data_IF_150437647599
#
_entry.id   IF_150437647599
#
_cell.length_a   1.000
_cell.length_b   1.000
_cell.length_c   1.000
_cell.angle_alpha   90.00
_cell.angle_beta   90.00
_cell.angle_gamma   90.00
#
_symmetry.space_group_name_H-M   'P 1'
#
loop_
_entity.id
_entity.type
_entity.pdbx_description
1 polymer ?
#
# COMPACT_ATOMS: atom_id res chain seq x y z
N UNK A 1 -5.58 27.34 51.09
CA UNK A 1 -5.29 25.90 50.20
C UNK A 1 -6.79 25.83 49.13
N UNK A 2 -6.29 26.42 47.92
CA UNK A 2 -7.12 26.36 46.66
C UNK A 2 -6.28 26.12 45.38
N UNK A 3 -6.05 24.47 45.45
CA UNK A 3 -5.31 24.02 44.05
C UNK A 3 -6.57 23.98 43.01
N UNK A 4 -5.86 24.52 41.95
CA UNK A 4 -6.65 24.94 40.51
C UNK A 4 -6.20 23.78 39.69
N UNK A 5 -7.31 22.36 39.57
CA UNK A 5 -6.91 21.25 38.69
C UNK A 5 -7.43 21.70 37.08
N UNK A 6 -5.97 21.81 36.28
CA UNK A 6 -6.72 22.30 35.07
C UNK A 6 -6.76 20.70 34.59
N UNK A 7 -8.12 20.52 33.91
CA UNK A 7 -8.26 19.26 33.36
C UNK A 7 -8.30 19.40 31.73
N UNK A 8 -6.52 19.12 31.69
CA UNK A 8 -6.09 19.23 30.42
C UNK A 8 -6.78 17.41 29.76
N UNK A 9 -7.71 17.70 28.65
CA UNK A 9 -7.94 16.71 27.61
C UNK A 9 -7.47 16.41 26.73
N UNK A 10 -7.05 15.15 26.94
CA UNK A 10 -5.82 14.95 25.81
C UNK A 10 -7.39 14.25 25.14
N UNK A 11 -6.91 14.63 23.57
CA UNK A 11 -7.80 14.68 22.61
C UNK A 11 -7.21 13.15 22.01
N UNK A 12 -8.22 12.30 22.19
CA UNK A 12 -7.48 11.02 21.34
C UNK A 12 -7.84 11.22 20.16
N UNK A 13 -6.81 11.25 18.80
CA UNK A 13 -6.96 11.66 17.58
C UNK A 13 -7.15 9.87 16.95
N UNK A 14 -8.75 9.49 17.28
CA UNK A 14 -9.04 8.40 16.39
C UNK A 14 -8.63 8.86 14.90
N UNK A 15 -7.92 8.09 13.99
CA UNK A 15 -8.05 8.38 12.67
C UNK A 15 -9.56 8.12 12.28
N UNK A 16 -10.16 9.65 11.90
CA UNK A 16 -11.27 9.49 11.07
C UNK A 16 -10.45 9.12 9.51
N UNK A 17 -10.63 7.49 9.12
CA UNK A 17 -10.84 7.75 7.77
C UNK A 17 -12.13 8.08 7.18
N UNK A 18 -11.23 9.26 6.60
CA UNK A 18 -12.21 10.52 6.30
C UNK A 18 -12.82 10.08 5.05
N UNK A 19 -14.25 9.23 4.89
CA UNK A 19 -15.13 8.61 3.94
C UNK A 19 -16.60 8.68 4.62
N UNK A 20 -17.29 9.19 4.00
CA UNK A 20 -18.55 9.13 4.13
C UNK A 20 -19.28 7.13 4.68
N UNK A 21 -19.65 7.32 5.63
CA UNK A 21 -20.59 6.00 5.83
C UNK A 21 -21.43 4.93 5.16
N UNK A 22 -22.08 6.00 3.89
CA UNK A 22 -22.72 5.86 2.99
C UNK A 22 -22.06 5.28 1.96
N UNK A 23 -20.98 5.53 1.51
CA UNK A 23 -20.19 5.52 0.22
C UNK A 23 -19.36 3.69 0.33
N UNK A 24 -18.73 3.21 -0.76
CA UNK A 24 -18.54 2.13 -0.05
C UNK A 24 -16.42 2.52 -0.08
N UNK A 25 -15.78 1.92 0.30
CA UNK A 25 -14.16 2.15 0.17
C UNK A 25 -13.55 2.69 -1.85
N UNK A 26 -13.80 1.66 -2.32
CA UNK A 26 -13.45 1.77 -3.62
C UNK A 26 -14.19 2.69 -4.45
N UNK A 27 -15.63 3.26 -4.02
CA UNK A 27 -15.88 4.06 -5.03
C UNK A 27 -15.48 5.30 -4.57
N UNK A 28 -15.06 5.86 -3.04
CA UNK A 28 -15.20 6.96 -2.23
C UNK A 28 -13.48 7.23 -2.67
N UNK A 29 -12.47 6.01 -2.23
CA UNK A 29 -11.16 6.70 -2.85
C UNK A 29 -10.88 6.58 -4.67
N UNK A 30 -11.29 5.52 -5.53
CA UNK A 30 -11.19 5.36 -6.93
C UNK A 30 -11.65 7.41 -7.31
N UNK A 31 -13.01 7.90 -6.82
CA UNK A 31 -13.25 8.84 -7.04
C UNK A 31 -11.94 10.35 -6.68
N UNK A 32 -11.64 9.82 -5.15
CA UNK A 32 -10.62 10.92 -4.65
C UNK A 32 -9.81 10.66 -5.35
N UNK A 33 -8.77 9.59 -5.75
CA UNK A 33 -7.77 9.67 -6.54
C UNK A 33 -7.34 9.25 -7.83
N UNK A 34 -8.09 8.67 -8.40
CA UNK A 34 -8.20 8.22 -10.09
C UNK A 34 -9.55 9.31 -10.56
N UNK A 35 -9.85 9.97 -9.82
CA UNK A 35 -11.68 11.02 -10.80
C UNK A 35 -12.49 10.19 -10.95
N UNK A 36 -12.45 9.07 -11.70
CA UNK A 36 -13.35 8.34 -12.10
C UNK A 36 -13.90 6.91 -11.72
N UNK A 37 -15.28 6.83 -11.27
CA UNK A 37 -15.58 5.35 -10.75
C UNK A 37 -15.89 4.42 -11.39
N UNK A 38 -14.94 3.89 -12.29
CA UNK A 38 -14.99 3.18 -13.12
C UNK A 38 -14.55 1.73 -12.56
N UNK A 39 -14.96 0.46 -13.30
CA UNK A 39 -14.47 -0.85 -13.06
C UNK A 39 -13.08 -0.69 -12.85
N UNK A 40 -11.99 -0.41 -14.11
CA UNK A 40 -10.97 -0.14 -14.37
C UNK A 40 -10.19 0.58 -13.20
N UNK A 41 -10.78 1.50 -12.63
CA UNK A 41 -9.91 2.51 -12.05
C UNK A 41 -10.41 1.38 -10.22
N UNK A 42 -11.16 1.05 -10.14
CA UNK A 42 -10.97 0.10 -8.93
C UNK A 42 -10.36 -0.71 -8.76
N UNK A 43 -10.22 -1.33 -10.05
CA UNK A 43 -8.79 -2.30 -10.04
C UNK A 43 -7.69 -1.94 -10.01
N UNK A 44 -7.78 -0.60 -10.25
CA UNK A 44 -6.04 -0.10 -10.36
C UNK A 44 -6.23 0.24 -8.81
N UNK A 45 -6.92 0.89 -8.29
CA UNK A 45 -7.18 1.36 -6.69
C UNK A 45 -6.30 0.35 -6.07
N UNK A 46 -7.54 -0.94 -6.30
CA UNK A 46 -7.11 -2.05 -5.33
C UNK A 46 -5.55 -3.05 -5.84
N UNK A 47 -5.17 -2.76 -7.07
CA UNK A 47 -3.72 -3.32 -7.55
C UNK A 47 -2.60 -2.63 -6.80
N UNK A 48 -2.87 -0.86 -6.93
CA UNK A 48 -2.24 0.59 -6.09
C UNK A 48 -1.72 0.08 -4.62
N UNK A 49 -2.82 -0.51 -3.91
CA UNK A 49 -2.41 -0.61 -2.67
C UNK A 49 -2.20 -2.41 -2.18
N UNK A 50 -2.48 -3.09 -2.66
CA UNK A 50 -1.72 -4.18 -2.88
C UNK A 50 -0.35 -4.13 -3.04
N UNK A 51 0.10 -3.70 -4.42
CA UNK A 51 1.77 -3.36 -4.29
C UNK A 51 2.03 -2.37 -3.60
N UNK A 52 1.27 -1.37 -2.82
CA UNK A 52 1.83 -0.93 -1.23
C UNK A 52 2.19 -1.15 -0.39
N UNK A 53 1.08 -2.27 -0.31
CA UNK A 53 1.25 -2.80 0.85
C UNK A 53 2.82 -4.16 0.74
N UNK A 54 2.74 -4.42 -0.51
CA UNK A 54 3.84 -5.51 -0.17
C UNK A 54 4.98 -5.24 -0.82
N UNK A 55 5.55 -4.20 -1.28
CA UNK A 55 6.63 -3.49 -1.66
C UNK A 55 7.37 -2.40 -1.32
N UNK A 56 6.09 -1.63 -1.01
CA UNK A 56 5.99 -0.48 0.02
C UNK A 56 6.35 0.77 -1.35
N UNK A 57 6.29 1.90 -0.29
CA UNK A 57 6.33 3.11 -1.60
C UNK A 57 7.73 3.30 -1.30
N UNK A 58 9.02 3.13 -2.65
CA UNK A 58 10.01 3.72 -2.65
C UNK A 58 10.16 5.38 -2.90
N UNK A 59 10.99 6.11 -2.26
CA UNK A 59 11.51 7.26 -2.20
C UNK A 59 12.39 7.36 -3.46
N UNK A 60 12.89 6.26 -3.85
CA UNK A 60 14.40 5.82 -5.16
C UNK A 60 13.31 5.93 -6.16
N UNK A 61 11.89 5.87 -6.56
CA UNK A 61 11.38 6.17 -7.92
C UNK A 61 10.56 7.27 -7.50
N UNK A 62 10.69 8.36 -6.79
CA UNK A 62 10.05 10.04 -7.07
C UNK A 62 11.56 11.08 -8.29
N UNK A 63 12.31 10.16 -8.17
CA UNK A 63 13.62 10.67 -9.06
C UNK A 63 14.09 10.19 -10.41
N UNK A 64 13.27 9.15 -10.85
CA UNK A 64 13.53 8.25 -11.96
C UNK A 64 12.38 7.72 -12.65
N UNK A 65 10.42 8.13 -12.30
CA UNK A 65 10.05 8.48 -13.87
C UNK A 65 9.77 9.17 -14.13
N UNK A 66 9.71 9.23 -15.57
CA UNK A 66 9.95 10.38 -17.12
C UNK A 66 8.50 11.17 -16.07
N UNK A 67 8.80 12.57 -16.19
CA UNK A 67 8.06 13.12 -15.23
C UNK A 67 6.40 13.51 -15.74
N UNK A 68 5.89 12.66 -16.60
CA UNK A 68 4.29 12.63 -17.13
C UNK A 68 3.89 12.20 -16.37
N UNK A 69 3.66 10.84 -15.97
CA UNK A 69 3.08 10.17 -14.94
C UNK A 69 2.83 11.06 -13.10
N UNK A 70 3.90 11.35 -12.64
CA UNK A 70 3.35 12.24 -11.64
C UNK A 70 2.61 13.47 -12.02
N UNK A 71 3.44 14.09 -13.40
CA UNK A 71 2.05 15.41 -13.81
C UNK A 71 0.95 15.42 -13.39
N UNK A 72 0.27 13.89 -13.82
CA UNK A 72 -1.34 14.09 -13.76
C UNK A 72 -1.72 13.97 -12.63
N UNK A 73 -0.80 13.68 -11.67
CA UNK A 73 -1.38 13.75 -10.02
C UNK A 73 -1.48 14.95 -9.61
N UNK A 74 0.13 15.21 -9.95
CA UNK A 74 0.16 17.11 -9.41
C UNK A 74 -1.40 17.60 -10.06
N UNK A 75 -1.16 17.54 -11.26
CA UNK A 75 -2.27 18.61 -11.75
C UNK A 75 -3.91 18.65 -11.61
N UNK A 76 -4.10 18.05 -10.87
CA UNK A 76 -5.80 17.67 -9.91
C UNK A 76 -5.63 18.84 -8.70
N UNK A 77 -4.59 19.53 -8.24
CA UNK A 77 -4.37 20.22 -7.44
C UNK A 77 -5.00 21.51 -7.24
N UNK A 78 -4.83 21.82 -8.68
CA UNK A 78 -5.10 23.63 -8.69
C UNK A 78 -6.64 24.24 -8.76
N UNK A 79 -7.76 23.48 -8.95
CA UNK A 79 -9.04 24.23 -9.04
C UNK A 79 -10.18 23.54 -8.49
N UNK A 80 -9.83 22.80 -7.21
CA UNK A 80 -10.95 22.64 -6.58
C UNK A 80 -10.70 22.43 -4.80
N UNK A 81 -11.48 23.22 -3.66
CA UNK A 81 -11.36 23.47 -2.40
C UNK A 81 -11.71 21.90 -2.22
N UNK A 82 -10.80 20.31 -2.32
CA UNK A 82 -10.71 19.01 -2.05
C UNK A 82 -9.66 19.14 -0.33
N UNK A 83 -10.33 18.86 0.80
CA UNK A 83 -9.26 19.31 2.35
C UNK A 83 -8.42 18.35 1.66
N UNK A 84 -6.84 18.77 1.38
CA UNK A 84 -5.93 18.56 1.22
C UNK A 84 -5.05 16.83 1.84
N UNK A 85 -6.18 15.50 1.33
CA UNK A 85 -5.11 14.77 1.44
C UNK A 85 -4.42 14.25 0.58
N UNK A 86 -3.26 15.68 0.69
CA UNK A 86 -2.19 14.41 -0.31
C UNK A 86 -1.31 13.44 0.50
N UNK A 87 -1.25 12.86 -0.74
CA UNK A 87 -1.05 11.24 -0.62
C UNK A 87 0.77 11.55 0.35
N UNK A 88 1.22 10.85 1.26
CA UNK A 88 2.21 11.18 1.69
C UNK A 88 3.72 10.66 1.18
N UNK A 89 3.85 11.35 -0.11
CA UNK A 89 4.99 10.98 -0.98
C UNK A 89 6.58 11.65 -0.50
N UNK A 90 6.43 11.98 0.77
CA UNK A 90 8.02 12.48 1.63
C UNK A 90 7.95 11.51 2.80
N UNK A 91 7.55 10.18 2.51
CA UNK A 91 7.70 9.49 3.60
C UNK A 91 8.21 8.08 3.05
N UNK A 92 9.04 7.25 3.39
CA UNK A 92 9.22 5.96 2.88
C UNK A 92 8.55 4.87 3.99
N UNK A 93 7.20 4.05 3.60
CA UNK A 93 7.06 3.05 4.18
C UNK A 93 7.40 1.90 3.39
N UNK A 94 7.92 0.85 4.28
CA UNK A 94 8.31 -0.21 3.36
C UNK A 94 7.31 -1.19 3.44
N UNK A 95 7.51 -1.73 2.79
CA UNK A 95 6.78 -3.32 2.40
C UNK A 95 6.62 -4.29 3.54
N UNK A 96 5.46 -5.56 3.41
CA UNK A 96 6.12 -6.20 3.87
C UNK A 96 7.41 -7.11 3.49
N UNK A 97 7.43 -6.84 2.44
CA UNK A 97 8.79 -8.10 2.01
C UNK A 97 10.30 -6.91 2.13
N UNK A 98 9.94 -6.16 2.82
CA UNK A 98 11.43 -5.33 3.30
C UNK A 98 11.99 -5.91 4.48
N UNK A 99 13.20 -6.38 4.34
CA UNK A 99 13.74 -6.76 5.64
C UNK A 99 13.59 -5.53 6.74
N UNK A 100 13.45 -6.27 8.35
CA UNK A 100 12.95 -5.18 9.34
C UNK A 100 14.15 -6.34 10.64
N UNK A 101 13.80 -5.12 11.26
CA UNK A 101 14.30 -6.08 12.72
C UNK A 101 13.29 -5.65 13.97
N UNK A 102 13.71 -7.33 15.03
CA UNK A 102 12.82 -7.46 16.12
C UNK A 102 13.95 -7.86 16.86
N UNK A 103 13.68 -7.38 18.20
CA UNK A 103 14.44 -7.50 19.64
C UNK A 103 16.57 -7.77 19.03
N UNK A 104 16.64 -6.72 18.49
CA UNK A 104 17.80 -6.55 17.38
C UNK A 104 18.10 -7.59 16.68
N UNK A 105 17.10 -8.75 16.49
CA UNK A 105 17.61 -9.38 15.07
C UNK A 105 16.63 -9.36 13.79
N UNK A 106 17.51 -9.42 12.78
CA UNK A 106 17.32 -9.22 11.53
C UNK A 106 16.39 -9.80 10.58
N UNK A 107 14.77 -9.58 10.72
CA UNK A 107 14.01 -10.61 9.74
C UNK A 107 13.74 -10.33 8.04
N UNK A 108 13.63 -10.98 7.92
CA UNK A 108 12.96 -10.97 6.61
C UNK A 108 11.66 -12.11 6.46
N UNK A 109 10.49 -11.71 5.93
CA UNK A 109 9.47 -12.44 5.61
C UNK A 109 9.62 -13.08 4.03
N UNK A 110 10.48 -12.78 3.59
CA UNK A 110 10.48 -12.50 1.88
C UNK A 110 10.32 -14.29 1.75
N UNK A 111 10.91 -15.18 2.47
CA UNK A 111 11.55 -16.34 2.46
C UNK A 111 10.18 -17.46 2.59
N UNK A 112 8.94 -16.90 3.33
CA UNK A 112 7.48 -17.16 3.56
C UNK A 112 6.91 -17.01 1.78
N UNK A 113 7.15 -16.12 0.87
CA UNK A 113 6.53 -15.75 0.06
C UNK A 113 7.19 -16.24 -1.88
N UNK A 114 8.39 -16.56 -1.40
CA UNK A 114 9.08 -16.69 -2.46
C UNK A 114 9.85 -18.48 -2.70
N UNK A 115 8.60 -19.26 -1.63
CA UNK A 115 8.72 -20.79 -1.87
C UNK A 115 10.10 -21.54 -1.17
N UNK A 116 11.39 -20.46 -0.51
CA UNK A 116 11.76 -21.36 0.02
C UNK A 116 11.74 -22.10 1.19
N UNK A 117 10.76 -21.89 1.80
CA UNK A 117 10.23 -22.60 3.23
C UNK A 117 8.46 -23.07 2.56
N UNK A 118 7.96 -24.33 3.66
CA UNK A 118 7.19 -24.61 3.27
C UNK A 118 5.59 -23.74 4.07
N UNK A 119 5.69 -22.61 3.75
CA UNK A 119 4.84 -21.61 4.57
C UNK A 119 3.66 -21.91 4.26
N UNK A 120 2.72 -22.28 2.96
CA UNK A 120 1.52 -22.14 2.81
C UNK A 120 0.50 -23.69 3.55
N UNK A 121 -0.81 -23.82 3.89
CA UNK A 121 -1.35 -24.42 3.99
C UNK A 121 -2.32 -25.07 2.77
N UNK A 122 -2.04 -26.30 1.71
CA UNK A 122 -2.91 -26.73 1.16
C UNK A 122 -4.25 -27.37 1.51
N UNK A 123 -4.39 -27.97 3.15
CA UNK A 123 -5.18 -28.65 3.67
C UNK A 123 -4.60 -30.14 3.75
N UNK A 124 -3.62 -30.33 3.76
CA UNK A 124 -2.88 -31.47 3.73
C UNK A 124 -2.14 -31.55 5.39
N UNK A 125 -1.51 -32.09 5.65
CA UNK A 125 -0.96 -32.69 7.10
C UNK A 125 0.24 -31.80 7.56
N UNK A 126 0.76 -31.22 6.37
CA UNK A 126 2.63 -30.28 6.48
C UNK A 126 2.50 -29.64 5.43
N UNK A 127 3.14 -28.22 5.46
CA UNK A 127 3.40 -27.32 4.88
C UNK A 127 3.96 -27.47 3.35
N UNK A 128 3.60 -26.81 2.71
CA UNK A 128 3.97 -27.37 1.26
C UNK A 128 4.60 -25.57 0.57
N UNK A 129 5.57 -25.86 -0.38
CA UNK A 129 6.64 -24.69 -0.97
C UNK A 129 5.51 -24.17 -2.24
N UNK A 130 5.18 -23.06 -1.51
CA UNK A 130 4.97 -22.48 -3.18
C UNK A 130 5.14 -20.94 -3.51
N UNK A 131 5.49 -20.67 -4.36
CA UNK A 131 6.31 -19.24 -5.31
C UNK A 131 5.18 -18.32 -5.23
N UNK A 132 4.86 -17.58 -4.43
CA UNK A 132 4.29 -16.07 -4.27
C UNK A 132 4.21 -15.07 -5.22
N UNK A 133 5.78 -15.40 -5.68
CA UNK A 133 6.76 -14.41 -6.58
C UNK A 133 6.98 -14.51 -7.93
N UNK A 134 6.93 -15.84 -8.13
CA UNK A 134 7.05 -17.10 -9.40
C UNK A 134 6.72 -16.09 -10.70
N UNK A 135 6.08 -15.22 -10.78
CA UNK A 135 5.71 -14.24 -11.70
C UNK A 135 7.06 -13.19 -12.17
N UNK A 136 8.36 -12.80 -11.20
CA UNK A 136 9.09 -11.93 -11.53
C UNK A 136 9.78 -11.25 -10.54
N UNK A 137 8.77 -11.77 -9.38
CA UNK A 137 9.19 -11.34 -7.84
C UNK A 137 8.46 -9.59 -7.79
N UNK A 138 9.27 -8.68 -6.98
CA UNK A 138 8.82 -7.59 -6.62
C UNK A 138 8.57 -6.61 -8.04
N UNK A 139 9.46 -7.13 -8.94
CA UNK A 139 9.50 -6.52 -10.50
C UNK A 139 7.83 -5.98 -10.95
N UNK A 140 7.14 -6.80 -11.08
CA UNK A 140 6.57 -7.03 -12.06
C UNK A 140 4.94 -6.15 -11.18
N UNK A 141 5.03 -6.37 -9.32
CA UNK A 141 4.58 -5.65 -9.04
C UNK A 141 5.04 -3.17 -8.60
N UNK A 142 6.00 -3.42 -8.96
CA UNK A 142 6.18 -1.99 -9.64
C UNK A 142 5.70 -1.21 -10.81
N UNK A 143 5.56 -2.41 -11.58
CA UNK A 143 5.04 -1.70 -12.54
C UNK A 143 2.88 -2.08 -12.99
N UNK A 144 2.76 -2.19 -11.66
CA UNK A 144 1.30 -2.51 -11.59
C UNK A 144 0.94 -3.54 -12.04
N UNK A 145 1.65 -4.51 -12.25
CA UNK A 145 1.29 -6.17 -13.16
C UNK A 145 1.53 -6.94 -11.53
N UNK A 146 0.66 -8.33 -12.20
CA UNK A 146 0.58 -9.09 -11.36
C UNK A 146 2.32 -10.18 -11.65
N UNK A 147 2.35 -10.43 -12.46
CA UNK A 147 3.54 -10.87 -13.50
C UNK A 147 4.02 -10.34 -14.77
N UNK A 148 5.37 -10.69 -15.17
CA UNK A 148 6.21 -10.48 -16.12
C UNK A 148 6.16 -11.11 -17.02
N UNK A 149 5.14 -12.35 -17.05
CA UNK A 149 5.38 -13.33 -17.55
C UNK A 149 4.14 -14.10 -17.46
N UNK A 150 3.29 -14.77 -18.35
CA UNK A 150 2.40 -15.51 -18.65
C UNK A 150 2.16 -17.01 -18.01
N UNK A 151 3.44 -17.57 -17.32
CA UNK A 151 3.52 -18.56 -17.26
C UNK A 151 3.47 -18.79 -15.54
N UNK A 152 3.67 -17.73 -14.62
CA UNK A 152 3.08 -17.10 -13.73
C UNK A 152 1.56 -18.56 -12.94
N UNK A 153 1.67 -18.72 -11.96
CA UNK A 153 0.80 -19.89 -11.44
C UNK A 153 0.07 -18.61 -10.39
N UNK A 154 -0.12 -17.19 -10.45
CA UNK A 154 -0.69 -16.13 -9.66
C UNK A 154 -2.05 -15.96 -9.93
#
# INVERSE_FOLDING_TARGET
>A
MLTQIFFTAVLLRTAIAQRPANISVCDYYTTALLKDNTAENQATLLTLLVNTAVIGNCKTYSSRIPTVLFAQITRIKTNEHIPDTQPNTGIAVPGILAPGTYDGTQVSLAKYFNGNLASTNRGGSEGVKVNFLDGGGAVPLTKNLAADDKGSNQ
#
